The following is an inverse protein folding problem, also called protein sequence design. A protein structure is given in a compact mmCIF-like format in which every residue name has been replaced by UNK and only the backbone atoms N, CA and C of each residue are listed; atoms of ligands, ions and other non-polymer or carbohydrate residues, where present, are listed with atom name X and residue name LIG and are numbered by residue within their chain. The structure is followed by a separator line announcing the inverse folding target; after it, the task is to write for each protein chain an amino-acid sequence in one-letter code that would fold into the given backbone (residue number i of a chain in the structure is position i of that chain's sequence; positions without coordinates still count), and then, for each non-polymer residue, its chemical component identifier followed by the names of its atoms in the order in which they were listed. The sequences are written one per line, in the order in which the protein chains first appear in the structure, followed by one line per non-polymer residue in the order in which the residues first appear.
data_IF_937910063068
#
_entry.id   IF_937910063068
#
_cell.length_a   1.000
_cell.length_b   1.000
_cell.length_c   1.000
_cell.angle_alpha   90.00
_cell.angle_beta   90.00
_cell.angle_gamma   90.00
#
_symmetry.space_group_name_H-M   'P 1'
#
loop_
_entity.id
_entity.type
_entity.pdbx_description
1 polymer ?
#
# COMPACT_ATOMS: atom_id res chain seq x y z
N UNK A 1 19.06 -14.43 4.69
CA UNK A 1 19.84 -12.98 4.32
C UNK A 1 20.55 -12.00 4.99
N UNK A 2 19.31 -11.88 6.34
CA UNK A 2 20.45 -11.48 7.47
C UNK A 2 21.67 -11.28 7.90
N UNK A 3 22.04 -13.24 7.44
CA UNK A 3 23.03 -13.45 7.94
C UNK A 3 24.75 -12.72 6.92
N UNK A 4 24.06 -13.55 5.61
CA UNK A 4 24.30 -12.10 4.64
C UNK A 4 25.26 -11.02 4.80
N UNK A 5 24.11 -10.31 5.17
CA UNK A 5 24.24 -8.88 5.28
C UNK A 5 25.05 -8.86 6.73
N UNK A 6 25.01 -9.01 7.73
CA UNK A 6 26.18 -8.95 8.77
C UNK A 6 27.40 -9.77 8.55
N UNK A 7 27.57 -10.66 7.71
CA UNK A 7 28.96 -11.21 7.01
C UNK A 7 29.54 -9.93 6.21
N UNK A 8 28.56 -9.73 5.55
CA UNK A 8 29.00 -8.44 4.77
C UNK A 8 29.20 -7.24 5.67
N UNK A 9 28.98 -6.68 6.16
CA UNK A 9 29.01 -5.39 7.44
C UNK A 9 30.61 -5.70 8.18
N UNK A 10 30.28 -7.07 8.92
CA UNK A 10 31.63 -7.09 9.65
C UNK A 10 32.59 -7.17 8.85
N UNK A 11 33.16 -7.66 7.78
CA UNK A 11 33.99 -7.31 6.30
C UNK A 11 34.43 -5.72 5.64
N UNK A 12 33.36 -5.10 5.58
CA UNK A 12 33.04 -3.98 5.86
C UNK A 12 32.98 -3.64 3.86
N UNK A 13 32.31 -4.63 3.57
CA UNK A 13 32.19 -5.50 2.06
C UNK A 13 30.59 -4.30 1.43
N UNK A 14 30.71 -3.17 0.69
CA UNK A 14 29.99 -2.82 0.08
C UNK A 14 29.46 -3.13 -1.35
N UNK A 15 28.13 -3.15 -0.70
CA UNK A 15 27.32 -3.66 -2.33
C UNK A 15 26.08 -2.69 -2.66
N UNK A 16 26.24 -2.71 -3.73
CA UNK A 16 25.15 -2.14 -4.62
C UNK A 16 23.97 -2.91 -5.21
N UNK A 17 22.75 -2.11 -4.65
CA UNK A 17 21.39 -2.87 -5.62
C UNK A 17 20.96 -2.31 -6.53
N UNK A 18 21.35 -3.09 -8.10
CA UNK A 18 20.41 -2.17 -9.29
C UNK A 18 19.24 -1.89 -8.95
N UNK A 19 18.05 -2.63 -8.23
CA UNK A 19 17.03 -2.53 -8.08
C UNK A 19 16.38 -1.23 -6.92
N UNK A 20 17.30 -0.55 -6.22
CA UNK A 20 17.17 0.34 -5.34
C UNK A 20 16.28 1.40 -5.83
N UNK A 21 16.45 2.02 -7.04
CA UNK A 21 15.41 2.59 -7.15
C UNK A 21 14.12 2.69 -7.90
N UNK A 22 14.28 1.28 -8.41
CA UNK A 22 12.70 0.53 -8.69
C UNK A 22 11.99 -0.14 -8.08
N UNK A 23 12.48 -0.19 -6.82
CA UNK A 23 12.05 -0.38 -4.96
C UNK A 23 11.23 0.60 -4.41
N UNK A 24 12.10 1.63 -4.42
CA UNK A 24 11.59 2.79 -3.74
C UNK A 24 10.36 3.73 -4.82
N UNK A 25 10.09 3.48 -5.98
CA UNK A 25 9.20 3.88 -6.62
C UNK A 25 8.63 3.11 -7.19
N UNK A 26 8.15 2.03 -6.93
CA UNK A 26 7.18 1.06 -6.83
C UNK A 26 6.60 0.23 -5.99
N UNK A 27 7.60 0.18 -4.85
CA UNK A 27 6.79 0.17 -3.51
C UNK A 27 7.51 0.12 -2.15
N UNK A 28 6.85 1.89 -2.15
CA UNK A 28 7.61 2.47 -1.25
C UNK A 28 7.38 2.16 0.50
N UNK A 29 6.11 1.28 0.44
CA UNK A 29 5.57 0.68 1.96
C UNK A 29 6.53 -0.27 1.97
N UNK A 30 7.00 -1.17 1.54
CA UNK A 30 7.70 -2.44 1.90
C UNK A 30 9.27 -1.99 1.66
N UNK A 31 9.35 -0.81 1.47
CA UNK A 31 10.74 0.35 1.80
C UNK A 31 11.20 0.69 3.06
N UNK A 32 9.99 1.07 3.27
CA UNK A 32 9.95 1.68 4.80
C UNK A 32 9.66 0.44 5.82
N UNK A 33 9.14 -0.40 5.73
CA UNK A 33 9.29 -1.54 6.50
C UNK A 33 10.77 -1.99 6.62
N UNK A 34 11.64 -1.89 5.19
CA UNK A 34 12.59 -2.42 5.39
C UNK A 34 13.90 -0.95 5.72
N UNK A 35 13.63 -0.09 5.77
CA UNK A 35 14.41 1.13 6.70
C UNK A 35 13.67 0.58 8.53
N UNK A 36 12.78 1.09 8.80
CA UNK A 36 12.17 0.31 10.32
C UNK A 36 13.13 -0.76 10.42
N UNK A 37 13.58 -1.75 9.79
CA UNK A 37 14.40 -3.24 10.04
C UNK A 37 15.24 -3.21 10.37
N UNK A 38 15.80 -2.33 9.10
CA UNK A 38 17.28 -1.87 9.49
C UNK A 38 17.49 -1.35 10.75
N UNK A 39 16.49 -0.28 11.18
CA UNK A 39 17.13 0.36 12.28
C UNK A 39 17.11 -0.48 13.66
N UNK A 40 16.22 -1.71 13.78
CA UNK A 40 16.33 -2.67 14.84
C UNK A 40 17.83 -3.26 14.68
N UNK A 41 18.36 -3.70 13.52
CA UNK A 41 19.48 -4.81 13.02
C UNK A 41 20.49 -3.38 13.75
N UNK A 42 20.39 -2.10 13.34
CA UNK A 42 21.38 -1.56 13.79
C UNK A 42 21.36 -1.08 15.19
N UNK A 43 20.34 -0.62 16.45
CA UNK A 43 19.90 -1.02 17.61
C UNK A 43 20.56 -2.35 18.09
N UNK A 44 20.22 -3.37 17.63
CA UNK A 44 20.86 -4.85 18.27
C UNK A 44 22.22 -5.22 17.79
N UNK A 45 23.17 -4.47 16.27
CA UNK A 45 23.98 -5.05 16.43
C UNK A 45 25.17 -4.01 16.14
N UNK A 46 25.11 -2.64 16.65
CA UNK A 46 25.66 -1.42 16.09
C UNK A 46 26.09 -1.28 14.60
N UNK A 47 25.70 -1.51 13.95
CA UNK A 47 26.22 -1.59 12.02
C UNK A 47 25.05 -1.20 11.58
N UNK A 48 25.56 0.48 11.15
CA UNK A 48 24.22 1.13 10.02
C UNK A 48 24.24 0.43 9.00
N UNK A 49 23.32 -0.19 8.57
CA UNK A 49 22.71 -0.38 7.30
C UNK A 49 22.71 0.67 6.31
N UNK A 50 22.88 0.68 5.15
CA UNK A 50 22.96 1.15 4.29
C UNK A 50 21.63 1.19 3.23
N UNK A 51 21.27 1.88 2.28
CA UNK A 51 19.88 2.27 1.52
C UNK A 51 20.18 0.89 0.05
N UNK A 52 21.17 0.62 -0.16
CA UNK A 52 21.53 -0.59 -0.84
C UNK A 52 21.19 -1.68 -0.26
N UNK A 53 21.37 -2.19 0.91
CA UNK A 53 21.48 -3.21 2.05
C UNK A 53 19.24 -3.36 2.25
N UNK A 54 19.15 -1.82 2.44
CA UNK A 54 17.76 -1.86 2.86
C UNK A 54 16.79 -2.59 1.65
N UNK A 55 17.34 -2.06 0.44
CA UNK A 55 16.14 -2.46 -0.80
C UNK A 55 16.79 -4.22 -0.51
N UNK A 56 17.66 -4.82 -0.44
CA UNK A 56 17.71 -6.08 -0.45
C UNK A 56 16.89 -6.77 0.92
N UNK A 57 16.52 -5.71 1.88
CA UNK A 57 15.71 -6.54 2.79
C UNK A 57 14.18 -6.42 2.31
N UNK A 58 13.88 -5.02 1.21
CA UNK A 58 12.77 -4.80 1.21
C UNK A 58 12.02 -6.00 0.39
N UNK A 59 12.96 -6.46 -0.43
CA UNK A 59 12.59 -7.76 -1.76
C UNK A 59 12.36 -8.88 -0.88
N UNK A 60 12.52 -9.06 0.37
CA UNK A 60 12.51 -9.94 1.01
C UNK A 60 10.73 -10.24 1.73
N UNK A 61 11.44 -8.93 2.37
CA UNK A 61 9.97 -8.52 3.24
C UNK A 61 8.32 -8.05 2.06
N UNK A 62 9.00 -7.64 0.83
CA UNK A 62 8.05 -7.39 0.01
C UNK A 62 7.58 -9.04 -0.43
N UNK A 63 7.63 -9.70 -1.03
CA UNK A 63 7.53 -11.34 -1.09
C UNK A 63 6.41 -11.91 0.22
N UNK A 64 6.98 -11.28 1.79
CA UNK A 64 6.20 -12.01 3.07
C UNK A 64 5.19 -10.97 3.11
N UNK A 65 5.23 -9.48 2.83
CA UNK A 65 3.80 -8.89 2.15
C UNK A 65 2.63 -9.14 1.74
N UNK A 66 3.44 -9.76 0.46
CA UNK A 66 2.51 -10.17 -0.27
C UNK A 66 1.62 -11.12 -0.14
N UNK A 67 2.32 -12.02 0.56
CA UNK A 67 1.61 -13.32 0.90
C UNK A 67 0.65 -13.02 2.00
N UNK A 68 0.75 -11.98 2.72
CA UNK A 68 -0.04 -11.46 3.94
C UNK A 68 -1.50 -10.71 3.51
N UNK A 69 -1.45 -9.72 2.54
CA UNK A 69 -2.18 -9.05 1.90
C UNK A 69 -3.31 -9.76 1.62
N UNK A 70 -3.22 -11.39 1.05
CA UNK A 70 -4.14 -12.19 1.02
C UNK A 70 -4.97 -12.61 1.87
N UNK A 71 -5.11 -11.44 2.91
CA UNK A 71 -6.50 -12.16 4.24
C UNK A 71 -8.02 -11.45 3.56
N UNK A 72 -8.19 -10.41 2.60
CA UNK A 72 -9.40 -10.57 2.33
C UNK A 72 -9.98 -11.08 1.14
N UNK A 73 -10.77 -11.99 1.11
CA UNK A 73 -11.39 -12.76 0.33
C UNK A 73 -12.52 -12.31 -0.62
N UNK A 74 -12.17 -11.53 -1.62
CA UNK A 74 -14.11 -10.97 -2.29
C UNK A 74 -14.95 -12.62 -2.21
N UNK A 75 -15.96 -12.02 -2.25
CA UNK A 75 -17.09 -13.14 -2.18
C UNK A 75 -18.16 -13.22 -3.44
N UNK A 76 -17.71 -13.91 -4.05
CA UNK A 76 -18.34 -14.20 -5.78
C UNK A 76 -19.36 -15.42 -5.75
N UNK A 77 -20.17 -15.56 -6.76
CA UNK A 77 -21.00 -16.02 -7.26
C UNK A 77 -20.42 -16.63 -8.37
N UNK A 78 -21.06 -18.00 -8.94
CA UNK A 78 -20.75 -18.34 -10.37
C UNK A 78 -22.15 -19.33 -10.68
N UNK A 79 -22.35 -18.57 -11.76
CA UNK A 79 -23.44 -19.03 -12.80
C UNK A 79 -23.38 -19.79 -14.15
N UNK A 80 -23.32 -21.23 -13.81
CA UNK A 80 -23.18 -22.16 -14.86
C UNK A 80 -24.44 -22.78 -14.86
N UNK A 81 -25.28 -22.29 -16.22
CA UNK A 81 -26.38 -22.98 -16.77
C UNK A 81 -26.29 -24.67 -17.32
N UNK A 82 -26.60 -25.37 -16.49
CA UNK A 82 -26.62 -26.71 -17.48
C UNK A 82 -25.16 -27.92 -17.03
N UNK A 83 -25.70 -28.48 -16.24
CA UNK A 83 -24.74 -29.92 -16.45
C UNK A 83 -23.86 -29.81 -15.34
N UNK A 84 -23.44 -30.46 -13.86
CA UNK A 84 -22.90 -30.31 -13.25
C UNK A 84 -21.33 -30.99 -13.40
N UNK A 85 -21.15 -31.60 -14.35
CA UNK A 85 -19.93 -32.45 -14.98
C UNK A 85 -18.97 -31.21 -15.57
N UNK A 86 -19.83 -30.05 -16.29
CA UNK A 86 -19.18 -29.03 -16.71
C UNK A 86 -18.75 -27.87 -15.53
N UNK A 87 -19.33 -27.85 -15.11
CA UNK A 87 -18.80 -26.78 -13.84
C UNK A 87 -17.61 -27.04 -13.02
N UNK A 88 -17.51 -28.00 -12.53
CA UNK A 88 -16.36 -28.60 -11.90
C UNK A 88 -15.26 -28.34 -12.44
N UNK A 89 -14.71 -28.66 -13.24
CA UNK A 89 -13.47 -27.91 -14.03
C UNK A 89 -13.52 -26.48 -14.06
N UNK A 90 -14.78 -25.64 -14.32
CA UNK A 90 -14.37 -24.29 -14.43
C UNK A 90 -14.30 -23.89 -13.35
N UNK A 91 -15.10 -24.09 -12.34
CA UNK A 91 -14.68 -23.52 -10.50
C UNK A 91 -13.04 -24.03 -10.52
N UNK A 92 -13.09 -25.31 -10.48
CA UNK A 92 -11.64 -25.83 -9.84
C UNK A 92 -10.64 -24.73 -10.16
N UNK A 93 -10.88 -24.63 -11.81
CA UNK A 93 -9.72 -23.70 -12.41
C UNK A 93 -9.19 -22.18 -11.18
N UNK A 94 -10.79 -21.61 -11.40
CA UNK A 94 -10.70 -20.17 -10.93
C UNK A 94 -10.07 -20.35 -9.39
N UNK A 95 -10.75 -21.35 -8.59
CA UNK A 95 -9.76 -21.42 -7.15
C UNK A 95 -8.96 -21.97 -7.14
N UNK A 96 -8.11 -22.48 -8.19
CA UNK A 96 -6.81 -22.78 -8.00
C UNK A 96 -5.98 -21.69 -8.26
N UNK A 97 -6.73 -20.45 -9.34
CA UNK A 97 -5.92 -19.15 -9.95
C UNK A 97 -5.50 -18.67 -8.93
N UNK A 98 -7.14 -18.01 -8.09
CA UNK A 98 -7.95 -16.99 -7.70
C UNK A 98 -8.08 -17.53 -6.19
N UNK A 99 -8.35 -18.47 -5.62
CA UNK A 99 -8.41 -18.51 -4.77
C UNK A 99 -7.98 -18.26 -3.34
N UNK A 100 -6.70 -17.06 -3.52
CA UNK A 100 -5.92 -16.42 -2.19
C UNK A 100 -6.81 -15.37 -2.41
N UNK A 101 -7.40 -14.93 -3.66
CA UNK A 101 -8.03 -13.50 -3.37
C UNK A 101 -9.52 -13.70 -3.77
N UNK A 102 -10.48 -14.52 -3.93
CA UNK A 102 -11.70 -14.72 -4.06
C UNK A 102 -12.35 -16.25 -3.17
N UNK A 103 -13.88 -16.63 -2.97
CA UNK A 103 -13.90 -17.48 -2.59
C UNK A 103 -15.39 -17.75 -3.60
N UNK A 104 -15.95 -18.29 -3.63
CA UNK A 104 -17.00 -18.72 -4.88
C UNK A 104 -18.18 -19.22 -3.74
N UNK A 105 -18.69 -18.83 -3.17
CA UNK A 105 -19.74 -19.07 -2.04
C UNK A 105 -21.30 -19.82 -2.47
N UNK A 106 -21.42 -19.80 -4.03
CA UNK A 106 -22.20 -20.80 -4.41
C UNK A 106 -22.53 -20.56 -6.01
N UNK A 107 -22.87 -21.92 -6.19
CA UNK A 107 -22.82 -22.32 -7.66
C UNK A 107 -24.26 -22.39 -8.18
N UNK A 108 -24.80 -21.66 -8.73
CA UNK A 108 -25.61 -21.11 -9.41
C UNK A 108 -26.16 -21.81 -10.86
N UNK A 109 -27.23 -22.61 -11.25
CA UNK A 109 -27.52 -23.22 -12.58
C UNK A 109 -28.53 -22.58 -13.47
N UNK A 110 -28.98 -21.76 -12.45
CA UNK A 110 -30.58 -20.97 -12.83
C UNK A 110 -30.17 -19.84 -12.51
N UNK A 111 -30.23 -18.88 -13.18
CA UNK A 111 -30.39 -16.94 -12.12
C UNK A 111 -31.85 -16.91 -12.04
N UNK A 112 -31.76 -16.85 -9.88
CA UNK A 112 -32.15 -16.71 -9.35
C UNK A 112 -32.02 -15.64 -8.71
N UNK A 113 -32.65 -14.14 -8.77
CA UNK A 113 -32.26 -12.73 -8.55
C UNK A 113 -32.19 -12.69 -6.84
N UNK A 114 -33.28 -13.24 -6.28
CA UNK A 114 -33.93 -13.20 -4.95
C UNK A 114 -32.65 -14.35 -4.08
N UNK A 115 -32.36 -15.60 -4.75
CA UNK A 115 -30.95 -15.94 -4.02
C UNK A 115 -29.72 -15.55 -4.27
N UNK A 116 -29.41 -14.58 -5.74
CA UNK A 116 -27.75 -14.06 -5.55
C UNK A 116 -28.02 -12.87 -4.58
N UNK A 117 -29.04 -12.10 -4.50
CA UNK A 117 -29.30 -11.36 -3.16
C UNK A 117 -28.98 -11.61 -1.44
N UNK A 118 -29.81 -12.96 -1.33
CA UNK A 118 -29.42 -13.23 -0.59
C UNK A 118 -27.78 -14.02 0.11
N UNK A 119 -27.42 -14.29 -0.59
CA UNK A 119 -25.75 -14.57 -0.78
C UNK A 119 -25.01 -13.32 -0.74
N UNK A 120 -25.19 -12.24 -0.90
CA UNK A 120 -24.55 -10.39 -0.96
C UNK A 120 -22.96 -10.92 -1.20
N UNK A 121 -22.99 -11.38 -2.57
CA UNK A 121 -21.68 -11.44 -3.41
C UNK A 121 -21.22 -10.04 -3.58
N UNK A 122 -20.24 -10.40 -3.64
CA UNK A 122 -18.98 -8.88 -4.72
C UNK A 122 -18.78 -8.65 -5.44
N UNK A 123 -19.52 -10.05 -6.31
CA UNK A 123 -19.15 -10.44 -7.82
C UNK A 123 -19.94 -11.30 -8.56
N UNK A 124 -20.42 -11.50 -9.74
CA UNK A 124 -21.18 -12.40 -10.34
C UNK A 124 -20.05 -12.82 -11.77
N UNK A 125 -19.47 -14.17 -11.57
CA UNK A 125 -19.05 -14.68 -12.83
C UNK A 125 -20.24 -15.82 -13.06
N UNK A 126 -20.27 -15.39 -14.91
CA UNK A 126 -21.53 -15.91 -15.34
C UNK A 126 -21.22 -16.36 -16.73
N UNK A 127 -21.20 -18.12 -17.39
CA UNK A 127 -20.75 -18.16 -18.80
C UNK A 127 -21.96 -17.87 -19.70
N UNK A 128 -22.85 -17.42 -19.19
CA UNK A 128 -24.38 -17.07 -20.30
C UNK A 128 -24.63 -15.80 -20.09
N UNK A 129 -24.92 -14.68 -20.80
CA UNK A 129 -25.48 -13.29 -20.34
C UNK A 129 -26.76 -12.99 -19.77
N UNK A 130 -26.62 -12.60 -18.91
CA UNK A 130 -27.91 -12.31 -17.63
C UNK A 130 -28.42 -11.55 -18.65
N UNK A 131 -29.73 -11.40 -18.75
CA UNK A 131 -31.03 -10.60 -18.99
C UNK A 131 -31.51 -9.64 -18.14
N UNK A 132 -30.84 -9.34 -17.19
CA UNK A 132 -31.07 -8.37 -15.71
C UNK A 132 -30.32 -7.77 -15.67
N UNK A 133 -29.84 -6.64 -15.36
CA UNK A 133 -28.52 -5.24 -15.00
C UNK A 133 -28.52 -5.38 -13.48
N UNK A 134 -27.63 -6.14 -12.93
CA UNK A 134 -27.74 -6.37 -11.33
C UNK A 134 -26.28 -5.30 -11.18
N UNK A 135 -26.57 -4.52 -9.98
CA UNK A 135 -26.26 -3.61 -9.28
C UNK A 135 -24.54 -4.22 -8.88
N UNK A 136 -24.67 -5.48 -9.03
CA UNK A 136 -23.63 -6.04 -8.83
C UNK A 136 -22.45 -6.71 -9.72
N UNK A 137 -20.89 -6.23 -9.71
CA UNK A 137 -20.41 -6.54 -10.56
C UNK A 137 -20.35 -7.72 -11.36
N UNK A 138 -20.44 -7.60 -12.47
CA UNK A 138 -20.75 -9.07 -13.49
C UNK A 138 -19.80 -9.34 -14.52
N UNK A 139 -19.18 -10.53 -14.60
CA UNK A 139 -18.44 -10.43 -15.78
C UNK A 139 -18.47 -12.22 -16.19
N UNK A 140 -18.88 -11.80 -17.65
CA UNK A 140 -18.94 -13.05 -18.44
C UNK A 140 -17.96 -14.09 -18.94
N UNK A 141 -17.25 -15.02 -18.37
CA UNK A 141 -16.22 -15.93 -18.91
C UNK A 141 -16.46 -17.08 -20.08
N UNK A 142 -15.94 -17.72 -20.19
CA UNK A 142 -15.80 -19.00 -20.75
C UNK A 142 -15.98 -20.16 -19.81
N UNK A 143 -16.81 -21.25 -20.56
CA UNK A 143 -16.53 -22.36 -19.32
C UNK A 143 -15.41 -22.82 -19.53
N UNK A 144 -14.31 -22.58 -20.48
CA UNK A 144 -13.20 -23.40 -20.03
C UNK A 144 -11.88 -22.40 -19.42
N UNK A 145 -12.60 -21.55 -19.03
CA UNK A 145 -11.34 -20.37 -18.42
C UNK A 145 -10.55 -19.97 -18.97
N UNK A 146 -10.52 -19.23 -20.19
CA UNK A 146 -9.02 -18.98 -20.90
C UNK A 146 -8.19 -17.63 -20.10
N UNK A 147 -7.22 -17.45 -20.76
CA UNK A 147 -6.53 -16.54 -21.03
C UNK A 147 -6.61 -15.30 -20.56
N UNK A 148 -7.80 -14.96 -21.76
CA UNK A 148 -8.99 -13.56 -21.75
C UNK A 148 -9.28 -13.69 -20.33
N UNK A 149 -10.30 -14.48 -20.16
CA UNK A 149 -10.97 -14.75 -18.77
C UNK A 149 -10.40 -14.67 -17.58
N UNK A 150 -9.02 -14.95 -17.33
CA UNK A 150 -8.15 -15.28 -16.50
C UNK A 150 -7.68 -13.46 -16.09
N UNK A 151 -7.27 -12.92 -17.30
CA UNK A 151 -7.15 -11.32 -17.13
C UNK A 151 -8.25 -10.55 -17.01
N UNK A 152 -9.58 -11.26 -17.53
CA UNK A 152 -10.99 -10.11 -16.83
C UNK A 152 -10.80 -10.56 -15.44
N UNK A 153 -10.71 -11.48 -14.69
CA UNK A 153 -11.04 -11.65 -13.70
C UNK A 153 -10.09 -10.94 -13.18
N UNK A 154 -9.20 -10.88 -12.93
CA UNK A 154 -8.00 -10.28 -12.68
C UNK A 154 -7.97 -8.62 -12.34
N UNK A 155 -8.65 -8.54 -13.76
CA UNK A 155 -8.92 -6.86 -13.38
C UNK A 155 -10.40 -6.53 -12.60
N UNK A 156 -11.00 -7.56 -12.46
CA UNK A 156 -12.01 -7.21 -11.51
C UNK A 156 -12.00 -7.42 -10.49
N UNK A 157 -11.15 -8.54 -9.39
CA UNK A 157 -10.63 -8.47 -8.56
C UNK A 157 -9.80 -6.87 -8.19
N UNK A 158 -9.00 -6.56 -8.90
CA UNK A 158 -8.83 -5.53 -8.69
C UNK A 158 -9.36 -3.96 -8.74
N UNK A 159 -10.16 -4.28 -9.16
CA UNK A 159 -10.79 -2.91 -9.38
C UNK A 159 -12.11 -2.91 -7.91
N UNK A 160 -11.83 -4.11 -7.20
CA UNK A 160 -13.23 -4.63 -6.45
C UNK A 160 -12.04 -4.25 -5.07
N UNK A 161 -11.08 -4.53 -4.83
CA UNK A 161 -9.75 -4.31 -3.81
C UNK A 161 -9.86 -2.82 -4.03
N UNK A 162 -10.14 -1.68 -5.14
CA UNK A 162 -9.50 -0.30 -5.47
C UNK A 162 -10.35 0.45 -4.64
N UNK A 163 -11.83 -0.37 -4.79
CA UNK A 163 -13.10 0.12 -4.33
C UNK A 163 -12.82 0.08 -2.84
N UNK A 164 -12.73 -0.98 -2.18
CA UNK A 164 -12.75 -1.72 -0.84
C UNK A 164 -11.57 -0.16 0.54
N UNK A 165 -10.32 -0.40 -0.28
CA UNK A 165 -9.59 0.35 0.31
C UNK A 165 -10.10 2.11 -0.29
N UNK A 166 -9.99 2.55 -1.23
CA UNK A 166 -10.72 3.60 -2.18
C UNK A 166 -11.61 4.43 -0.41
N UNK A 167 -12.98 4.01 -0.71
CA UNK A 167 -13.81 4.64 0.56
C UNK A 167 -12.85 4.48 2.03
N UNK A 168 -12.25 3.79 2.65
CA UNK A 168 -11.48 3.97 3.98
C UNK A 168 -10.54 4.63 3.84
N UNK A 169 -9.95 4.99 2.81
CA UNK A 169 -8.24 5.74 2.88
C UNK A 169 -9.33 7.16 2.94
N UNK A 170 -10.04 7.36 1.75
CA UNK A 170 -10.97 8.59 2.21
C UNK A 170 -11.10 9.35 2.96
N UNK A 171 -11.81 8.31 3.90
CA UNK A 171 -12.64 8.37 5.54
C UNK A 171 -11.54 8.67 6.36
N UNK A 172 -10.54 8.28 6.38
CA UNK A 172 -9.59 8.19 7.07
C UNK A 172 -8.53 9.68 6.60
N UNK A 173 -8.26 10.18 5.73
CA UNK A 173 -7.45 11.02 5.17
C UNK A 173 -8.61 12.39 5.47
N UNK A 174 -9.89 12.27 5.10
CA UNK A 174 -10.59 13.38 5.64
C UNK A 174 -11.36 13.77 7.33
N UNK A 175 -10.56 12.33 8.20
CA UNK A 175 -10.65 12.46 9.36
C UNK A 175 -9.02 13.18 9.81
N UNK A 176 -7.99 12.98 9.01
CA UNK A 176 -6.99 13.03 9.68
C UNK A 176 -6.27 14.77 9.11
N UNK A 177 -6.73 14.83 7.93
CA UNK A 177 -6.07 16.58 7.47
C UNK A 177 -7.44 16.89 7.81
N UNK A 178 -6.79 17.69 8.46
CA UNK A 178 -7.29 19.44 9.25
C UNK A 178 -6.90 20.58 8.10
N UNK A 179 -8.18 21.62 8.45
CA UNK A 179 -8.17 23.10 7.91
C UNK A 179 -6.84 23.32 7.69
N UNK A 180 -6.24 23.75 9.05
CA UNK A 180 -5.48 24.86 9.92
C UNK A 180 -3.67 23.97 10.03
N UNK A 181 -4.23 22.68 9.11
CA UNK A 181 -2.63 21.84 8.56
C UNK A 181 -2.75 21.66 7.79
N UNK A 182 -3.45 22.77 6.47
CA UNK A 182 -2.87 22.51 5.10
C UNK A 182 -2.62 23.98 4.41
N UNK A 183 -1.60 23.81 4.18
CA UNK A 183 -1.13 24.89 3.22
C UNK A 183 -0.54 25.13 1.82
N UNK A 184 -1.23 26.05 1.40
CA UNK A 184 -1.04 26.56 -0.12
C UNK A 184 -0.08 27.74 -0.22
N UNK A 185 0.62 27.94 -1.31
CA UNK A 185 1.43 29.48 -1.70
C UNK A 185 2.42 29.31 -1.08
N UNK A 186 3.45 28.53 -0.44
CA UNK A 186 4.09 28.78 0.11
C UNK A 186 5.78 28.98 -0.65
N UNK A 187 6.59 28.94 -0.08
CA UNK A 187 7.98 28.97 -0.78
C UNK A 187 8.90 28.84 0.64
N UNK A 188 9.91 27.84 0.09
CA UNK A 188 10.54 27.32 0.86
C UNK A 188 12.70 27.70 0.09
N UNK A 189 13.02 27.18 0.94
CA UNK A 189 14.78 27.46 0.38
C UNK A 189 14.91 25.81 0.01
N UNK A 190 15.00 24.96 1.17
CA UNK A 190 15.30 23.33 1.44
C UNK A 190 14.53 23.00 2.20
N UNK A 191 14.88 21.45 2.36
CA UNK A 191 14.21 20.44 2.87
C UNK A 191 13.84 20.91 4.33
N UNK A 192 15.08 21.40 4.91
CA UNK A 192 15.38 21.62 6.41
C UNK A 192 14.26 22.85 6.78
N UNK A 193 14.25 23.57 6.13
CA UNK A 193 13.54 24.65 6.36
C UNK A 193 11.85 24.24 6.09
N UNK A 194 11.33 23.38 5.59
CA UNK A 194 10.10 22.72 5.24
C UNK A 194 10.13 21.96 6.63
N UNK A 195 11.09 20.73 7.11
CA UNK A 195 10.76 20.27 7.96
C UNK A 195 10.47 20.95 8.89
N UNK A 196 11.32 21.86 9.40
CA UNK A 196 11.23 22.76 10.52
C UNK A 196 9.93 23.03 10.58
N UNK A 197 9.22 24.13 9.95
CA UNK A 197 8.19 24.84 9.44
C UNK A 197 6.87 23.50 9.65
N UNK A 198 6.92 22.59 9.43
CA UNK A 198 5.84 21.09 9.37
C UNK A 198 5.93 21.04 10.61
N UNK A 199 7.09 20.69 11.21
CA UNK A 199 7.07 19.81 12.62
C UNK A 199 6.98 20.82 13.90
N UNK A 200 7.19 21.99 13.28
CA UNK A 200 7.37 23.07 14.39
C UNK A 200 6.03 23.29 15.14
N UNK A 201 5.37 23.66 13.48
CA UNK A 201 3.53 24.01 13.83
C UNK A 201 2.63 22.41 14.05
N UNK A 202 3.24 21.09 14.68
CA UNK A 202 2.26 20.09 14.71
C UNK A 202 2.88 20.31 16.27
N UNK A 203 3.83 20.69 17.16
CA UNK A 203 4.36 20.76 18.54
C UNK A 203 3.63 21.98 18.89
N UNK A 204 3.52 23.22 18.09
CA UNK A 204 2.50 24.54 18.78
C UNK A 204 1.32 24.34 18.66
N UNK A 205 0.53 23.50 17.74
CA UNK A 205 -0.59 23.31 17.93
C UNK A 205 -1.07 21.53 19.15
N UNK A 206 -0.25 21.21 19.75
CA UNK A 206 0.06 20.45 20.64
C UNK A 206 -0.41 19.43 20.36
N UNK A 207 0.44 18.59 18.89
CA UNK A 207 -0.26 17.46 18.41
C UNK A 207 1.36 16.26 18.03
N UNK A 208 2.45 17.22 18.30
CA UNK A 208 3.70 16.37 18.37
C UNK A 208 4.35 16.91 19.49
N UNK A 209 5.62 16.33 19.61
CA UNK A 209 6.32 16.65 20.95
C UNK A 209 8.01 16.89 19.90
N UNK A 210 9.20 17.54 20.41
CA UNK A 210 10.30 17.98 19.87
C UNK A 210 11.14 16.65 19.43
N UNK A 211 10.58 15.41 21.32
CA UNK A 211 11.49 13.77 20.10
C UNK A 211 10.66 13.38 18.95
N UNK A 212 9.67 13.58 18.48
CA UNK A 212 8.87 13.16 17.01
C UNK A 212 9.72 14.18 16.00
N UNK A 213 9.75 15.43 15.86
CA UNK A 213 10.84 16.23 15.23
C UNK A 213 12.27 15.73 15.01
N UNK A 214 13.06 15.34 15.93
CA UNK A 214 14.52 14.86 15.88
C UNK A 214 14.15 13.47 15.30
N UNK A 215 13.00 12.86 15.30
CA UNK A 215 12.85 11.39 14.98
C UNK A 215 12.78 11.74 13.39
N UNK A 216 12.19 12.50 13.35
CA UNK A 216 11.23 12.95 11.72
C UNK A 216 12.72 13.44 10.64
N UNK A 217 13.63 13.86 11.25
CA UNK A 217 15.10 14.21 10.91
C UNK A 217 15.81 13.10 10.89
N UNK A 218 16.13 12.66 11.92
CA UNK A 218 16.89 11.22 12.16
C UNK A 218 16.12 10.29 10.60
N UNK A 219 14.64 10.29 10.83
CA UNK A 219 14.17 9.10 9.28
C UNK A 219 14.62 9.65 8.12
N UNK A 220 15.00 11.13 8.16
CA UNK A 220 14.90 11.67 6.63
C UNK A 220 16.87 11.59 6.57
N UNK A 221 17.34 11.84 7.16
CA UNK A 221 18.99 11.26 7.14
C UNK A 221 19.18 10.10 6.54
N UNK A 222 18.09 8.95 7.04
CA UNK A 222 18.67 7.35 6.20
C UNK A 222 18.54 7.64 4.43
N UNK A 223 17.37 7.98 4.01
CA UNK A 223 16.82 8.44 3.15
C UNK A 223 15.48 9.01 2.71
N UNK A 224 16.05 9.64 1.83
CA UNK A 224 15.16 10.90 1.27
C UNK A 224 13.33 10.20 0.97
N UNK A 225 12.75 11.04 1.74
CA UNK A 225 11.29 10.47 1.73
C UNK A 225 10.55 11.08 0.49
N UNK A 226 11.20 11.19 -0.73
CA UNK A 226 10.69 12.10 -1.80
C UNK A 226 10.17 10.85 -2.92
N UNK A 227 9.52 11.42 -3.94
CA UNK A 227 9.10 10.29 -5.01
C UNK A 227 8.93 11.45 -6.60
N UNK A 228 9.35 10.39 -7.47
CA UNK A 228 9.10 10.84 -8.62
C UNK A 228 8.41 12.05 -9.15
N UNK A 229 7.45 11.85 -8.75
CA UNK A 229 5.92 12.16 -8.69
C UNK A 229 5.79 13.91 -8.43
N UNK A 230 6.91 14.44 -7.86
CA UNK A 230 6.96 15.55 -6.95
C UNK A 230 5.94 15.95 -5.73
N UNK A 231 5.98 14.72 -4.97
CA UNK A 231 5.42 14.74 -3.61
C UNK A 231 6.77 13.78 -2.66
N UNK A 232 6.49 14.32 -1.25
CA UNK A 232 7.28 13.94 -0.06
C UNK A 232 6.66 13.47 0.72
N UNK A 233 7.11 12.74 2.05
CA UNK A 233 6.19 11.98 2.85
C UNK A 233 6.65 11.61 3.85
N UNK A 234 7.52 12.60 4.36
CA UNK A 234 8.05 13.33 5.91
C UNK A 234 6.82 12.33 7.01
N UNK A 235 8.08 11.54 8.18
CA UNK A 235 7.39 10.92 9.17
C UNK A 235 8.26 10.58 10.19
N UNK A 236 7.80 10.29 11.20
CA UNK A 236 8.59 9.72 11.74
C UNK A 236 8.68 7.99 11.77
N UNK A 237 9.56 7.57 12.64
CA UNK A 237 9.41 5.88 13.01
C UNK A 237 9.20 5.89 14.20
N UNK A 238 9.82 6.19 14.86
CA UNK A 238 9.83 5.62 16.73
C UNK A 238 8.34 6.12 17.22
N UNK A 239 8.89 7.99 17.11
CA UNK A 239 8.42 8.57 18.12
C UNK A 239 6.98 9.32 17.71
N UNK A 240 5.67 8.08 18.27
CA UNK A 240 4.54 8.42 17.91
C UNK A 240 4.01 10.03 18.39
N UNK A 241 3.10 10.48 17.58
CA UNK A 241 2.22 11.95 17.95
C UNK A 241 1.63 12.14 19.11
N UNK A 242 0.71 12.79 19.33
CA UNK A 242 -0.27 12.86 20.48
C UNK A 242 -1.24 12.70 20.00
N UNK A 243 -1.54 12.74 18.54
CA UNK A 243 -2.56 12.57 18.25
C UNK A 243 -2.59 12.48 16.79
N UNK A 244 -3.34 10.99 15.96
CA UNK A 244 -2.81 11.11 14.65
C UNK A 244 -3.50 12.39 13.80
N UNK A 245 -2.50 12.62 12.75
CA UNK A 245 -2.87 14.15 11.91
C UNK A 245 -1.92 14.06 10.93
N UNK A 246 -2.74 14.72 9.65
CA UNK A 246 -1.88 14.85 8.24
C UNK A 246 -1.72 16.39 8.20
N UNK A 247 -0.63 17.09 7.98
CA UNK A 247 0.08 18.44 7.60
C UNK A 247 0.72 18.01 6.01
N UNK A 248 -0.30 19.01 5.18
CA UNK A 248 -0.20 19.26 3.98
C UNK A 248 0.19 20.13 3.82
N UNK A 249 1.53 20.60 2.57
CA UNK A 249 2.15 21.63 1.84
C UNK A 249 2.47 21.66 0.74
N UNK A 250 1.65 22.40 -0.16
CA UNK A 250 2.18 22.46 -1.45
C UNK A 250 2.50 24.13 -1.81
N UNK A 251 4.13 24.04 -2.41
CA UNK A 251 4.94 24.74 -2.69
C UNK A 251 4.57 25.79 -4.10
N UNK A 252 4.85 26.92 -4.09
CA UNK A 252 4.75 27.39 -5.40
C UNK A 252 5.88 27.17 -6.12
N UNK A 253 7.06 27.23 -5.80
CA UNK A 253 8.02 26.46 -6.24
C UNK A 253 8.81 25.19 -6.07
N UNK A 254 9.00 24.43 -6.91
CA UNK A 254 9.64 22.89 -6.24
C UNK A 254 10.77 23.20 -5.87
N UNK A 255 11.21 22.31 -4.11
CA UNK A 255 12.72 22.16 -3.67
C UNK A 255 13.44 21.55 -4.22
N UNK A 256 14.45 20.89 -4.13
CA UNK A 256 15.33 19.89 -4.20
C UNK A 256 15.17 18.80 -3.39
N UNK A 257 14.46 17.41 -2.97
CA UNK A 257 14.54 16.84 -1.94
C UNK A 257 15.42 15.54 -2.53
N UNK A 258 16.20 15.01 -1.83
CA UNK A 258 17.20 13.70 -2.40
C UNK A 258 17.14 14.36 -4.09
N UNK A 259 16.76 12.95 -4.84
CA UNK A 259 17.25 12.68 -5.88
C UNK A 259 15.90 13.74 -6.65
N UNK A 260 14.73 14.15 -6.41
CA UNK A 260 13.69 14.54 -7.03
C UNK A 260 13.24 16.11 -6.57
N UNK A 261 12.90 16.80 -7.11
CA UNK A 261 12.28 17.87 -7.55
C UNK A 261 10.71 17.96 -6.99
N UNK A 262 10.43 18.31 -5.43
CA UNK A 262 9.22 17.98 -4.77
C UNK A 262 8.51 19.51 -4.65
N UNK A 263 6.91 19.61 -5.06
CA UNK A 263 6.18 20.72 -5.00
C UNK A 263 5.19 20.48 -3.59
N UNK A 264 5.14 19.04 -3.73
CA UNK A 264 3.38 18.26 -2.41
C UNK A 264 3.84 17.66 -1.80
N UNK A 265 3.71 17.99 -0.24
CA UNK A 265 4.43 17.56 1.16
C UNK A 265 3.28 16.79 1.97
N UNK A 266 3.62 16.06 2.41
CA UNK A 266 2.50 15.31 3.14
C UNK A 266 3.07 14.79 4.48
N UNK A 267 3.15 15.82 5.59
CA UNK A 267 3.95 14.97 7.20
C UNK A 267 2.87 14.04 7.67
N UNK A 268 3.23 12.96 7.85
CA UNK A 268 2.41 12.10 8.56
C UNK A 268 3.07 11.91 10.08
N UNK A 269 1.59 11.94 11.01
CA UNK A 269 1.80 12.10 12.59
C UNK A 269 0.85 11.28 12.66
N UNK A 270 1.19 9.94 13.11
CA UNK A 270 1.03 8.38 13.33
C UNK A 270 0.50 8.19 15.08
N UNK A 271 -0.57 7.81 15.61
CA UNK A 271 -0.36 8.34 16.90
C UNK A 271 -0.85 6.32 17.30
N UNK A 272 0.23 5.59 17.92
CA UNK A 272 0.32 4.13 18.17
C UNK A 272 -0.88 3.38 18.30
N UNK A 273 -1.94 4.04 19.41
CA UNK A 273 -2.98 3.45 19.79
C UNK A 273 -4.26 3.85 18.67
N UNK A 274 -3.94 4.83 17.54
CA UNK A 274 -4.75 5.02 16.60
C UNK A 274 -4.91 3.84 15.61
N UNK A 275 -4.24 2.90 15.39
CA UNK A 275 -4.10 1.60 14.00
C UNK A 275 -5.12 0.25 14.63
#
# INVERSE_FOLDING_TARGET
HLQSLLERQVNNVKVTNLYLKEIKRKYPLVFEMAVHSGEVITECTGYTINENELAFLALHLGAAYERSQSMYRHRGIVIIPHNQMLSIPCVEKLKNRFGERMEILEIFHFFEELQVEQCQPDFILTTVPLKHQLDIPTLQITLFVNNEDESKVFQLLNELDNKLYHNDVVKMLKKLIKKNLFHVHQTFHDTTEILNYLCDELIDNDLATKAYKEDVFKREAVSATSFMYGFAVPHSIEVSTKKSCISVLILDRSVKWGEFDVKFIILLGIRETDN
#
